data_IF_379662935000
#
_entry.id   IF_379662935000
#
_cell.length_a   1.000
_cell.length_b   1.000
_cell.length_c   1.000
_cell.angle_alpha   90.00
_cell.angle_beta   90.00
_cell.angle_gamma   90.00
#
_symmetry.space_group_name_H-M   'P 1'
#
loop_
_entity.id
_entity.type
_entity.pdbx_description
1 polymer ?
#
# COMPACT_ATOMS: atom_id res chain seq x y z
N UNK A 1 -12.44 12.37 17.81
CA UNK A 1 -13.27 12.86 16.60
C UNK A 1 -12.01 11.83 15.37
N UNK A 2 -12.61 11.78 14.98
CA UNK A 2 -11.73 10.50 13.84
C UNK A 2 -10.99 11.30 12.36
N UNK A 3 -9.54 11.53 12.50
CA UNK A 3 -8.92 12.44 11.24
C UNK A 3 -7.79 11.97 10.91
N UNK A 4 -7.57 11.97 9.63
CA UNK A 4 -6.38 11.92 8.91
C UNK A 4 -5.34 12.51 9.08
N UNK A 5 -4.03 11.91 9.28
CA UNK A 5 -2.71 12.72 9.34
C UNK A 5 -1.48 12.15 8.89
N UNK A 6 -0.89 12.73 8.39
CA UNK A 6 0.33 12.21 8.42
C UNK A 6 1.22 11.49 9.26
N UNK A 7 1.33 9.90 9.49
CA UNK A 7 2.67 9.20 10.55
C UNK A 7 3.46 10.16 11.38
N UNK A 8 3.48 9.87 12.54
CA UNK A 8 4.28 10.10 13.16
C UNK A 8 5.72 9.39 14.07
N UNK A 9 6.47 9.65 14.54
CA UNK A 9 7.72 8.32 15.05
C UNK A 9 6.79 8.34 16.32
N UNK A 10 6.09 8.63 17.13
CA UNK A 10 4.93 8.33 18.28
C UNK A 10 3.84 7.16 17.87
N UNK A 11 3.07 6.98 16.38
CA UNK A 11 2.45 6.07 15.89
C UNK A 11 3.01 5.10 16.13
N UNK A 12 4.40 4.27 16.44
CA UNK A 12 4.98 2.78 16.08
C UNK A 12 4.23 1.91 17.19
N UNK A 13 4.20 2.47 17.92
CA UNK A 13 3.26 1.37 19.15
C UNK A 13 1.85 0.82 18.31
N UNK A 14 0.99 1.87 18.32
CA UNK A 14 0.23 1.81 17.46
C UNK A 14 0.17 0.80 16.17
N UNK A 15 0.64 1.16 15.13
CA UNK A 15 1.00 0.49 14.16
C UNK A 15 1.24 -0.95 14.79
N UNK A 16 2.44 -1.15 15.28
CA UNK A 16 2.83 -2.48 15.90
C UNK A 16 1.62 -3.38 16.13
N UNK A 17 0.37 -2.83 16.90
CA UNK A 17 -0.52 -3.52 17.38
C UNK A 17 -1.35 -3.49 16.49
N UNK A 18 -1.99 -2.69 15.46
CA UNK A 18 -2.53 -2.85 13.80
C UNK A 18 -1.63 -4.03 13.41
N UNK A 19 -0.54 -4.40 12.88
CA UNK A 19 0.19 -4.85 12.26
C UNK A 19 0.06 -6.36 13.03
N UNK A 20 0.05 -6.50 14.44
CA UNK A 20 -0.52 -7.71 15.16
C UNK A 20 -1.83 -8.44 14.60
N UNK A 21 -2.56 -7.25 14.07
CA UNK A 21 -4.02 -7.68 14.00
C UNK A 21 -4.45 -8.66 12.59
N UNK A 22 -3.26 -8.14 11.39
CA UNK A 22 -3.80 -8.41 9.91
C UNK A 22 -3.49 -9.66 9.75
N UNK A 23 -3.42 -10.83 10.52
CA UNK A 23 -3.19 -12.34 10.33
C UNK A 23 -2.21 -12.46 9.42
N UNK A 24 -0.92 -11.69 9.03
CA UNK A 24 0.19 -11.63 8.18
C UNK A 24 0.07 -11.96 6.70
N UNK A 25 -1.70 -11.78 6.14
CA UNK A 25 -2.03 -11.43 4.78
C UNK A 25 -1.16 -10.20 4.66
N UNK A 26 -0.98 -9.25 4.65
CA UNK A 26 -0.95 -7.93 4.56
C UNK A 26 0.51 -7.80 4.67
N UNK A 27 1.57 -8.67 3.71
CA UNK A 27 2.79 -8.15 3.38
C UNK A 27 3.47 -6.49 3.84
N UNK A 28 2.74 -5.59 3.24
CA UNK A 28 2.71 -4.03 3.41
C UNK A 28 2.54 -3.62 5.07
N UNK A 29 2.00 -4.32 6.01
CA UNK A 29 1.83 -3.76 7.13
C UNK A 29 2.57 -4.85 8.27
N UNK A 30 4.07 -5.38 8.14
CA UNK A 30 4.60 -6.17 9.01
C UNK A 30 4.14 -5.98 10.23
N UNK A 31 4.58 -7.25 11.45
CA UNK A 31 4.44 -7.35 12.64
C UNK A 31 5.76 -7.25 13.04
N UNK A 32 6.52 -6.34 12.91
CA UNK A 32 8.19 -6.15 12.96
C UNK A 32 8.56 -4.84 12.99
N UNK A 33 8.88 -4.71 13.92
CA UNK A 33 9.47 -3.27 14.74
C UNK A 33 10.19 -2.23 13.80
N UNK A 34 11.58 -2.93 13.66
CA UNK A 34 12.44 -2.39 12.85
C UNK A 34 11.92 -1.78 11.81
N UNK A 35 11.32 -2.61 10.69
CA UNK A 35 10.58 -2.12 9.39
C UNK A 35 9.82 -0.85 9.20
N UNK A 36 8.65 -1.60 10.56
CA UNK A 36 7.87 -0.53 10.68
C UNK A 36 8.50 1.53 11.17
N UNK A 37 9.14 1.35 11.94
CA UNK A 37 10.14 2.41 12.22
C UNK A 37 10.89 3.26 11.57
N UNK A 38 11.76 2.20 10.40
CA UNK A 38 11.93 2.61 8.84
C UNK A 38 10.83 3.05 8.51
N UNK A 39 9.96 2.71 8.12
CA UNK A 39 8.70 3.04 7.35
C UNK A 39 8.33 4.42 7.50
N UNK A 40 8.05 4.82 8.97
CA UNK A 40 7.93 6.12 9.50
C UNK A 40 8.74 6.77 9.20
N UNK A 41 10.22 7.09 9.24
CA UNK A 41 11.27 7.75 8.80
C UNK A 41 11.47 8.22 7.34
N UNK A 42 10.93 6.65 6.82
CA UNK A 42 11.27 6.86 5.28
C UNK A 42 9.85 8.49 4.86
N UNK A 43 8.40 7.85 5.07
CA UNK A 43 7.48 8.66 5.44
C UNK A 43 7.98 10.27 5.74
N UNK A 44 8.70 10.62 7.05
CA UNK A 44 9.32 12.00 7.02
C UNK A 44 9.88 12.16 6.49
N UNK A 45 10.96 11.60 5.88
CA UNK A 45 11.59 11.71 5.09
C UNK A 45 11.53 12.67 3.80
N UNK A 46 10.67 11.55 2.99
CA UNK A 46 9.16 12.39 1.80
C UNK A 46 8.48 13.26 1.55
N UNK A 47 8.09 13.64 3.06
CA UNK A 47 7.80 15.01 3.51
C UNK A 47 8.54 16.03 3.19
N UNK A 48 9.98 15.86 3.19
CA UNK A 48 11.15 16.85 3.96
C UNK A 48 11.82 17.04 1.90
N UNK A 49 11.06 15.99 1.45
CA UNK A 49 11.38 16.14 -0.13
C UNK A 49 12.78 15.80 -0.36
N UNK A 50 13.68 15.11 0.42
CA UNK A 50 15.12 14.69 0.53
C UNK A 50 15.26 13.58 -0.33
N UNK A 51 14.57 12.79 -0.64
CA UNK A 51 14.27 11.58 -1.11
C UNK A 51 13.99 11.55 -2.83
N UNK A 52 14.71 10.35 -3.26
CA UNK A 52 14.59 10.10 -4.87
C UNK A 52 13.23 9.74 -5.00
N UNK A 53 12.93 9.52 -6.43
CA UNK A 53 11.23 9.36 -6.37
C UNK A 53 10.83 7.77 -6.02
N UNK A 54 12.21 6.70 -5.84
CA UNK A 54 11.58 5.53 -5.95
C UNK A 54 11.99 5.03 -4.05
N UNK A 55 12.00 5.75 -3.42
CA UNK A 55 12.23 5.88 -1.78
C UNK A 55 11.25 6.60 -1.49
N UNK A 56 10.21 7.81 -1.85
CA UNK A 56 9.00 8.38 -1.81
C UNK A 56 8.04 7.66 -1.39
N UNK A 57 7.29 7.85 -0.22
CA UNK A 57 6.29 7.07 0.48
C UNK A 57 5.38 8.01 1.12
N UNK A 58 4.15 8.07 1.31
CA UNK A 58 3.30 8.35 2.03
C UNK A 58 2.83 7.70 3.12
N UNK A 59 2.39 7.76 4.18
CA UNK A 59 1.44 6.69 5.29
C UNK A 59 0.78 7.97 5.87
N UNK A 60 -0.24 7.47 6.13
CA UNK A 60 -1.01 8.22 7.11
C UNK A 60 -2.22 7.31 8.21
N UNK A 61 -2.38 8.16 9.34
CA UNK A 61 -3.14 7.23 10.30
C UNK A 61 -4.23 7.95 10.40
N UNK A 62 -5.45 6.58 10.59
CA UNK A 62 -6.37 7.04 11.35
C UNK A 62 -6.51 7.57 12.61
N UNK A 63 -6.67 8.64 13.20
CA UNK A 63 -6.63 8.83 14.84
C UNK A 63 -8.07 8.82 15.42
N UNK A 64 -8.30 8.46 16.78
CA UNK A 64 -9.22 9.50 16.99
C UNK A 64 -8.73 10.19 18.25
N UNK A 65 -8.52 11.34 18.06
CA UNK A 65 -8.69 13.09 18.61
C UNK A 65 -8.54 13.11 19.96
N UNK A 66 -10.14 12.09 20.44
CA UNK A 66 -10.26 12.19 22.24
C UNK A 66 -9.14 11.45 22.84
N UNK A 67 -8.66 9.81 22.07
CA UNK A 67 -7.86 9.12 23.26
C UNK A 67 -5.92 9.03 22.17
N UNK A 68 -6.04 9.54 21.25
CA UNK A 68 -4.78 9.98 20.90
C UNK A 68 -4.44 8.49 19.67
N UNK A 69 -5.60 7.49 20.15
CA UNK A 69 -5.14 5.84 19.47
C UNK A 69 -5.29 6.23 18.04
N UNK A 70 -4.64 5.67 17.39
CA UNK A 70 -4.16 5.51 16.16
C UNK A 70 -5.63 3.88 15.63
N UNK A 71 -6.40 4.41 15.05
CA UNK A 71 -7.73 2.99 15.10
C UNK A 71 -7.52 2.55 13.18
N UNK A 72 -6.86 3.10 12.36
CA UNK A 72 -6.09 2.68 11.14
C UNK A 72 -4.90 3.03 10.59
N UNK A 73 -4.44 2.60 9.43
CA UNK A 73 -3.66 2.96 8.42
C UNK A 73 -3.84 2.95 7.10
N UNK A 74 -3.51 3.80 6.44
CA UNK A 74 -2.93 3.84 5.00
C UNK A 74 -1.89 4.10 4.14
N UNK A 75 -1.40 4.07 2.88
CA UNK A 75 0.04 4.60 2.44
C UNK A 75 -0.46 4.37 1.28
N UNK A 76 0.56 5.59 0.27
CA UNK A 76 1.07 5.56 -0.93
C UNK A 76 2.59 5.34 -1.46
N UNK A 77 3.05 4.24 -2.59
CA UNK A 77 4.33 4.38 -2.78
C UNK A 77 3.78 5.64 -3.80
N UNK A 78 5.03 6.00 -4.11
CA UNK A 78 4.88 7.58 -5.34
C UNK A 78 5.68 6.99 -6.32
N UNK A 79 6.27 5.90 -7.16
CA UNK A 79 7.23 5.00 -8.17
C UNK A 79 7.44 3.70 -7.34
N UNK A 80 6.40 2.53 -7.49
CA UNK A 80 7.09 1.17 -7.53
C UNK A 80 7.88 1.08 -8.76
N UNK A 81 8.56 -0.39 -8.38
CA UNK A 81 9.87 -0.93 -9.29
C UNK A 81 10.82 -0.17 -9.61
N UNK A 82 11.73 1.07 -9.01
CA UNK A 82 12.87 2.08 -9.50
C UNK A 82 13.66 1.37 -8.57
N UNK A 83 13.39 0.87 -7.29
CA UNK A 83 14.48 0.58 -6.75
C UNK A 83 15.08 -0.94 -6.52
N UNK A 84 13.19 -2.01 -6.58
CA UNK A 84 13.26 -3.30 -6.51
C UNK A 84 12.15 -3.51 -7.82
N UNK A 85 12.29 -4.26 -8.48
CA UNK A 85 11.38 -5.01 -9.46
C UNK A 85 10.33 -5.03 -8.62
N UNK A 86 9.25 -4.32 -8.89
CA UNK A 86 7.38 -4.79 -8.78
C UNK A 86 6.86 -5.72 -9.67
N UNK A 87 6.69 -6.87 -9.00
CA UNK A 87 6.10 -8.12 -9.41
C UNK A 87 4.74 -8.25 -10.15
N UNK A 88 4.36 -8.52 -11.25
CA UNK A 88 3.08 -8.52 -11.18
C UNK A 88 2.58 -9.83 -12.37
N UNK A 89 1.67 -10.10 -12.24
CA UNK A 89 1.14 -11.48 -13.27
C UNK A 89 0.25 -10.77 -14.59
N UNK A 90 0.79 -10.96 -15.39
CA UNK A 90 -0.20 -10.19 -16.81
C UNK A 90 -1.01 -11.53 -17.45
N UNK A 91 -2.49 -11.20 -17.07
CA UNK A 91 -3.14 -12.03 -17.77
C UNK A 91 -3.50 -12.06 -19.41
N UNK A 92 -1.99 -13.18 -20.06
CA UNK A 92 -2.26 -12.78 -21.84
C UNK A 92 -2.80 -14.06 -22.25
N UNK A 93 -2.96 -14.25 -23.78
CA UNK A 93 -3.46 -15.47 -24.20
C UNK A 93 -2.26 -16.30 -24.85
N UNK A 94 -1.82 -17.09 -24.69
CA UNK A 94 -0.93 -18.12 -25.43
C UNK A 94 -2.11 -18.97 -26.53
N UNK A 95 -1.48 -19.21 -27.50
CA UNK A 95 -1.96 -19.83 -28.81
C UNK A 95 -1.26 -21.01 -28.96
N UNK A 96 -1.23 -22.67 -29.04
CA UNK A 96 -1.22 -23.57 -28.93
C UNK A 96 -1.67 -23.61 -30.47
N UNK A 97 -1.01 -23.85 -31.40
CA UNK A 97 -1.82 -24.65 -32.82
C UNK A 97 -0.98 -25.62 -33.36
N UNK A 98 -1.27 -26.66 -33.78
CA UNK A 98 -0.60 -27.59 -34.63
C UNK A 98 -1.29 -27.90 -36.16
N UNK A 99 -1.29 -27.48 -37.03
CA UNK A 99 -2.01 -27.77 -38.73
C UNK A 99 -2.04 -29.30 -38.76
N UNK A 100 -1.15 -29.95 -38.35
CA UNK A 100 -1.02 -31.45 -38.61
C UNK A 100 -1.88 -32.41 -37.88
N UNK A 101 -1.92 -31.94 -36.72
CA UNK A 101 -3.24 -32.29 -35.79
C UNK A 101 -4.85 -31.80 -35.86
N UNK A 102 -4.64 -30.52 -36.36
CA UNK A 102 -5.44 -29.80 -36.35
C UNK A 102 -6.64 -29.18 -35.41
N UNK A 103 -4.94 -28.46 -34.78
CA UNK A 103 -5.51 -28.41 -33.27
C UNK A 103 -5.19 -27.04 -33.12
N UNK A 104 -6.27 -25.85 -32.22
CA UNK A 104 -5.96 -24.53 -31.90
C UNK A 104 -6.65 -24.28 -30.80
N UNK A 105 -5.64 -23.77 -29.33
CA UNK A 105 -5.65 -23.89 -28.77
C UNK A 105 -5.46 -22.80 -27.66
N UNK A 106 -6.29 -21.28 -27.50
CA UNK A 106 -6.36 -20.10 -27.24
C UNK A 106 -6.41 -20.17 -25.37
N UNK A 107 -5.43 -19.85 -24.44
CA UNK A 107 -5.17 -20.11 -22.87
C UNK A 107 -4.97 -19.37 -22.16
N UNK A 108 -6.07 -18.55 -21.35
CA UNK A 108 -5.48 -17.79 -20.51
C UNK A 108 -4.00 -18.08 -19.83
N UNK A 109 -2.93 -17.44 -19.83
CA UNK A 109 -1.89 -17.50 -19.79
C UNK A 109 -1.02 -16.84 -18.56
N UNK A 110 -0.79 -16.88 -17.32
CA UNK A 110 -0.29 -15.47 -16.46
C UNK A 110 1.62 -15.33 -16.65
N UNK A 111 1.64 -14.64 -16.99
CA UNK A 111 3.12 -14.04 -17.24
C UNK A 111 3.96 -13.20 -16.32
N UNK A 112 4.66 -13.64 -15.59
CA UNK A 112 5.02 -12.92 -15.06
C UNK A 112 6.34 -11.35 -15.39
N UNK A 113 5.75 -10.40 -14.69
CA UNK A 113 5.92 -9.04 -15.14
C UNK A 113 6.08 -8.09 -14.16
N UNK A 114 6.76 -7.04 -14.58
CA UNK A 114 7.04 -5.56 -13.55
C UNK A 114 6.52 -4.26 -14.64
N UNK A 115 5.40 -4.26 -15.41
CA UNK A 115 4.56 -3.51 -16.43
C UNK A 115 4.09 -2.34 -15.61
N UNK A 116 4.47 -2.24 -14.26
CA UNK A 116 3.48 -0.99 -13.67
C UNK A 116 4.77 -0.10 -12.90
N UNK A 117 5.86 -0.84 -13.52
CA UNK A 117 7.31 0.63 -13.05
C UNK A 117 7.22 1.84 -12.96
N UNK A 118 7.42 2.47 -12.05
CA UNK A 118 7.06 4.00 -12.02
C UNK A 118 5.61 4.73 -12.02
N UNK A 119 4.67 3.49 -11.72
CA UNK A 119 3.46 4.26 -11.08
C UNK A 119 3.52 4.11 -9.69
N UNK A 120 2.53 5.17 -9.12
CA UNK A 120 2.14 5.21 -7.83
C UNK A 120 0.93 4.15 -7.66
N UNK A 121 1.23 3.03 -6.18
CA UNK A 121 0.07 2.21 -5.65
C UNK A 121 -0.11 2.58 -4.43
N UNK A 122 -1.16 2.74 -4.12
CA UNK A 122 -2.25 2.06 -3.13
C UNK A 122 -2.05 1.12 -2.30
N UNK A 123 -0.90 1.27 -1.31
CA UNK A 123 -0.23 0.13 -0.99
C UNK A 123 -1.22 0.04 0.56
N UNK A 124 -1.10 -0.74 1.61
CA UNK A 124 -1.01 -0.58 2.65
C UNK A 124 -2.84 -0.45 3.48
N UNK A 125 -3.80 -0.74 3.63
CA UNK A 125 -5.30 -0.29 3.98
C UNK A 125 -5.88 -1.14 4.95
N UNK A 126 -5.59 -0.61 6.30
CA UNK A 126 -6.35 -1.45 7.39
C UNK A 126 -6.64 -0.80 8.37
N UNK A 127 -7.99 -1.12 8.84
CA UNK A 127 -8.89 -0.57 9.32
C UNK A 127 -9.17 -1.39 10.82
N UNK A 128 -8.53 -1.22 12.05
CA UNK A 128 -9.19 -2.13 13.41
C UNK A 128 -10.88 -2.62 12.79
N UNK A 129 -11.14 -3.71 13.12
CA UNK A 129 -12.47 -3.91 13.09
C UNK A 129 -13.91 -3.40 14.31
N UNK A 130 -12.83 -2.89 15.89
CA UNK A 130 -14.17 -1.82 16.14
C UNK A 130 -13.89 -0.45 15.54
N UNK A 131 -13.27 -0.37 14.88
CA UNK A 131 -13.37 0.59 14.07
C UNK A 131 -14.29 0.62 12.67
N UNK A 132 -14.62 -0.18 12.20
CA UNK A 132 -15.03 -0.21 10.84
C UNK A 132 -16.81 0.09 10.88
N UNK A 133 -16.79 1.03 11.40
CA UNK A 133 -18.23 1.95 12.03
C UNK A 133 -18.08 3.93 10.79
N UNK A 134 -18.96 4.06 10.91
CA UNK A 134 -19.41 5.82 10.43
C UNK A 134 -18.41 6.17 9.29
N UNK A 135 -18.34 5.26 8.17
CA UNK A 135 -17.67 5.31 7.56
C UNK A 135 -16.01 5.79 7.27
N UNK A 136 -15.89 5.17 8.40
CA UNK A 136 -14.47 5.15 8.60
C UNK A 136 -13.32 4.65 7.53
N UNK A 137 -14.00 3.32 7.16
CA UNK A 137 -13.05 2.74 5.95
C UNK A 137 -12.86 3.60 4.97
N UNK A 138 -14.27 4.44 4.17
CA UNK A 138 -14.29 5.51 3.39
C UNK A 138 -13.71 6.59 3.72
N UNK A 139 -13.30 6.98 4.22
CA UNK A 139 -12.64 8.51 5.07
C UNK A 139 -10.93 7.49 4.96
N UNK A 140 -10.69 6.64 5.43
CA UNK A 140 -9.54 6.33 5.39
C UNK A 140 -8.83 5.29 3.87
N UNK A 141 -9.68 5.39 3.41
CA UNK A 141 -9.26 4.96 2.02
C UNK A 141 -9.24 5.81 1.12
N UNK A 142 -10.71 6.65 0.51
CA UNK A 142 -10.66 7.79 0.05
C UNK A 142 -9.51 9.26 0.29
N UNK A 143 -9.03 9.11 1.14
CA UNK A 143 -8.10 10.59 1.91
C UNK A 143 -6.82 10.28 0.65
N UNK A 144 -6.42 9.24 0.42
CA UNK A 144 -4.80 9.01 -0.42
C UNK A 144 -5.16 9.50 -1.61
N UNK A 145 -6.76 9.19 -2.31
CA UNK A 145 -6.90 9.71 -3.39
C UNK A 145 -7.27 11.51 -3.10
N UNK A 146 -7.63 11.66 -1.93
CA UNK A 146 -7.91 13.61 -2.07
C UNK A 146 -6.47 14.13 -1.93
N UNK A 147 -5.46 13.33 -1.79
CA UNK A 147 -4.11 13.44 -0.95
C UNK A 147 -3.48 13.87 -2.36
N UNK A 148 -3.71 12.76 -3.54
CA UNK A 148 -2.85 12.71 -4.62
C UNK A 148 -3.86 13.83 -5.36
N UNK A 149 -5.03 13.84 -5.64
CA UNK A 149 -5.79 15.16 -6.38
C UNK A 149 -5.22 16.62 -6.37
N UNK A 150 -4.60 16.48 -4.49
CA UNK A 150 -4.74 17.81 -4.09
C UNK A 150 -2.64 18.44 -4.56
N UNK A 151 -2.18 17.37 -4.63
CA UNK A 151 -0.74 17.34 -4.89
C UNK A 151 0.19 16.87 -6.00
N UNK A 152 -0.11 17.39 -7.13
CA UNK A 152 0.14 16.62 -8.66
C UNK A 152 1.60 17.34 -8.98
#
# INVERSE_FOLDING_TARGET
MMVIRPIERGDLSGLLKLAGKTGGGLTSLPADEKTLADRIERSLQTWQGGLSKGDQGYVFVLEDTSSGQVAGICAIEVAVGLNDPWYNYRVGTLVHASKELNIYNALPTLFLTHDHTGASELCTLFLDPAWRKEGNGYLLSKSRFLFMAAFR
#
